data_IF_156131517586
#
_entry.id   IF_156131517586
#
_cell.length_a   1.000
_cell.length_b   1.000
_cell.length_c   1.000
_cell.angle_alpha   90.00
_cell.angle_beta   90.00
_cell.angle_gamma   90.00
#
_symmetry.space_group_name_H-M   'P 1'
#
loop_
_entity.id
_entity.type
_entity.pdbx_description
1 polymer ?
#
# COMPACT_ATOMS: atom_id res chain seq x y z
N UNK A 1 2.82 -5.45 9.89
CA UNK A 1 2.95 -5.12 9.15
C UNK A 1 3.49 -3.46 8.81
N UNK A 2 4.30 -2.82 8.54
CA UNK A 2 4.20 -1.51 8.25
C UNK A 2 3.76 -1.00 6.94
N UNK A 3 3.08 -0.17 6.67
CA UNK A 3 2.57 0.15 5.29
C UNK A 3 2.81 1.85 5.26
N UNK A 4 3.42 2.51 3.92
CA UNK A 4 2.42 3.69 3.50
C UNK A 4 2.35 3.51 2.10
N UNK A 5 2.45 5.08 1.35
CA UNK A 5 1.95 5.64 -0.17
C UNK A 5 3.37 5.06 -1.13
N UNK A 6 4.63 4.81 -0.54
CA UNK A 6 5.62 4.32 -1.40
C UNK A 6 5.41 2.56 -1.41
N UNK A 7 4.49 2.28 -1.01
CA UNK A 7 4.10 0.48 -1.12
C UNK A 7 3.28 0.53 -2.44
N UNK A 8 3.59 -0.15 -3.51
CA UNK A 8 3.05 0.27 -4.89
C UNK A 8 3.61 -1.15 -5.79
N UNK A 9 2.30 -1.66 -6.61
CA UNK A 9 2.19 -2.24 -7.59
C UNK A 9 2.66 -4.14 -6.91
N UNK A 10 3.31 -4.91 -7.04
CA UNK A 10 3.54 -6.13 -6.84
C UNK A 10 3.94 -6.03 -4.98
N UNK A 11 4.57 -5.15 -4.23
CA UNK A 11 4.85 -4.46 -2.88
C UNK A 11 3.16 -4.51 -2.54
N UNK A 12 2.23 -3.92 -3.20
CA UNK A 12 0.83 -3.95 -2.91
C UNK A 12 0.07 -5.14 -2.99
N UNK A 13 0.42 -5.78 -3.99
CA UNK A 13 -0.25 -6.98 -4.32
C UNK A 13 0.34 -8.05 -2.80
N UNK A 14 1.55 -7.94 -2.31
CA UNK A 14 2.12 -8.44 -1.20
C UNK A 14 1.29 -7.73 -0.07
N UNK A 15 1.45 -6.77 0.24
CA UNK A 15 0.13 -6.14 1.00
C UNK A 15 -1.22 -7.09 1.13
N UNK A 16 -1.89 -6.99 0.10
CA UNK A 16 -3.32 -7.16 -0.24
C UNK A 16 -3.23 -8.58 0.38
N UNK A 17 -2.28 -9.99 0.43
CA UNK A 17 -1.84 -11.19 0.62
C UNK A 17 -1.51 -10.91 2.15
N UNK A 18 -0.96 -10.55 2.71
CA UNK A 18 -0.62 -10.18 4.19
C UNK A 18 -1.72 -9.98 4.73
N UNK A 19 -2.47 -8.82 4.15
CA UNK A 19 -3.92 -8.17 4.83
C UNK A 19 -4.83 -9.04 5.42
N UNK A 20 -4.58 -10.73 4.55
CA UNK A 20 -5.85 -11.82 3.99
C UNK A 20 -5.75 -12.96 5.26
N UNK A 21 -4.52 -12.54 5.96
CA UNK A 21 -3.92 -13.20 7.15
C UNK A 21 -4.29 -12.50 8.33
N UNK A 22 -5.05 -13.94 9.27
CA UNK A 22 -5.75 -13.43 10.66
C UNK A 22 -4.91 -12.66 11.51
N UNK A 23 -3.25 -13.39 11.97
CA UNK A 23 -3.16 -12.72 12.73
C UNK A 23 -1.98 -11.27 12.17
N UNK A 24 -2.17 -11.31 10.69
CA UNK A 24 -1.45 -10.17 10.56
C UNK A 24 -2.02 -8.54 10.52
N UNK A 25 -1.34 -7.34 11.08
CA UNK A 25 -2.18 -6.45 11.02
C UNK A 25 -1.52 -4.96 10.08
N UNK A 26 -1.54 -4.77 9.44
CA UNK A 26 -1.31 -3.21 8.66
C UNK A 26 -1.52 -2.23 9.80
N UNK A 27 0.13 -1.24 9.84
CA UNK A 27 0.06 -0.44 11.12
C UNK A 27 0.52 0.98 9.63
N UNK A 28 -0.01 1.55 9.87
CA UNK A 28 0.59 3.41 9.16
C UNK A 28 -0.41 3.69 7.71
N UNK A 29 0.37 4.62 6.89
CA UNK A 29 -0.78 5.11 5.74
C UNK A 29 -1.01 4.03 4.75
N UNK A 30 -2.05 4.04 4.23
CA UNK A 30 -2.96 3.47 2.98
C UNK A 30 -1.33 3.02 1.97
N UNK A 31 -1.22 1.91 1.21
CA UNK A 31 -0.66 1.86 0.41
C UNK A 31 -0.64 2.88 -1.04
N UNK A 32 0.26 2.93 -1.63
CA UNK A 32 -0.01 3.60 -3.40
C UNK A 32 -0.95 2.85 -4.33
N UNK A 33 -0.94 1.88 -4.37
CA UNK A 33 -1.75 0.97 -4.93
C UNK A 33 -1.31 0.58 -6.29
N UNK A 34 -1.67 0.90 -7.16
CA UNK A 34 -0.66 0.36 -8.64
C UNK A 34 -1.01 -1.09 -9.09
N UNK A 35 -1.77 -1.78 -8.26
CA UNK A 35 -1.95 -3.19 -9.17
C UNK A 35 -3.01 -3.31 -10.13
N UNK A 36 -2.76 -4.38 -11.04
CA UNK A 36 -3.37 -4.27 -12.60
C UNK A 36 -2.44 -4.97 -13.59
N UNK A 37 -1.68 -5.23 -13.47
CA UNK A 37 -0.64 -6.22 -14.61
C UNK A 37 -0.42 -5.04 -15.43
N UNK A 38 0.55 -4.18 -15.42
CA UNK A 38 0.24 -3.27 -16.63
C UNK A 38 0.49 -3.88 -17.79
N UNK A 39 -0.37 -3.13 -18.88
CA UNK A 39 0.07 -3.35 -20.20
C UNK A 39 0.29 -2.21 -21.35
N UNK A 40 1.60 -2.54 -22.52
CA UNK A 40 1.86 -1.10 -23.02
C UNK A 40 1.87 -1.57 -24.34
N UNK A 41 1.56 -0.68 -25.21
CA UNK A 41 0.54 -0.51 -26.21
C UNK A 41 1.31 1.02 -26.78
N UNK A 42 1.62 0.75 -28.52
CA UNK A 42 2.11 1.80 -29.00
C UNK A 42 0.95 2.35 -30.26
N UNK A 43 1.32 3.69 -30.23
CA UNK A 43 0.39 4.67 -31.16
C UNK A 43 1.04 4.75 -32.34
N UNK A 44 0.54 5.24 -33.55
CA UNK A 44 0.86 5.17 -34.67
C UNK A 44 2.26 6.30 -34.99
N UNK A 45 2.10 7.05 -33.65
CA UNK A 45 3.42 7.98 -34.18
C UNK A 45 4.61 7.55 -33.27
N UNK A 46 4.52 6.36 -32.87
CA UNK A 46 5.87 5.61 -31.76
C UNK A 46 5.69 5.96 -30.51
N UNK A 47 4.66 6.89 -30.08
CA UNK A 47 4.60 7.01 -28.73
C UNK A 47 3.91 5.84 -28.27
N UNK A 48 4.85 5.02 -26.83
CA UNK A 48 3.75 4.47 -25.89
C UNK A 48 3.02 4.59 -25.22
N UNK A 49 1.95 3.75 -24.78
CA UNK A 49 1.12 4.24 -23.43
C UNK A 49 0.71 2.86 -22.83
N UNK A 50 0.85 2.70 -21.24
CA UNK A 50 0.86 2.14 -20.68
C UNK A 50 -0.55 1.75 -19.43
N UNK A 51 -0.96 1.25 -19.18
CA UNK A 51 -2.24 1.43 -18.49
C UNK A 51 -2.44 -0.43 -17.78
N UNK A 52 -3.08 0.05 -16.49
CA UNK A 52 -3.80 -1.59 -16.04
C UNK A 52 -4.83 -2.26 -16.60
N UNK A 53 -4.73 -3.20 -16.73
CA UNK A 53 -5.40 -3.93 -18.23
C UNK A 53 -6.49 -4.85 -17.20
N UNK A 54 -5.45 -5.62 -16.10
CA UNK A 54 -6.53 -6.63 -14.91
C UNK A 54 -7.13 -6.21 -13.85
N UNK A 55 -7.94 -6.14 -13.30
CA UNK A 55 -8.97 -5.98 -12.49
C UNK A 55 -8.12 -6.81 -11.51
N UNK A 56 -7.79 -6.18 -9.84
CA UNK A 56 -7.53 -6.74 -8.94
C UNK A 56 -8.35 -6.27 -7.25
N UNK A 57 -8.65 -7.39 -6.68
CA UNK A 57 -9.89 -6.95 -5.46
C UNK A 57 -9.50 -8.05 -4.42
N UNK A 58 -9.44 -6.63 -3.29
CA UNK A 58 -9.88 -7.48 -1.96
C UNK A 58 -10.41 -8.49 -1.30
N UNK A 59 -10.60 -9.36 -0.54
CA UNK A 59 -11.92 -10.22 -0.08
C UNK A 59 -12.77 -9.69 0.10
N UNK A 60 -13.19 -8.59 -0.09
CA UNK A 60 -14.65 -8.08 0.15
C UNK A 60 -14.69 -6.91 -1.03
N UNK A 61 -14.05 -7.55 -2.47
CA UNK A 61 -14.32 -7.38 -3.42
C UNK A 61 -14.27 -5.59 -3.79
N UNK A 62 -13.09 -4.82 -3.19
CA UNK A 62 -12.88 -3.49 -3.16
C UNK A 62 -11.65 -3.44 -4.06
N UNK A 63 -11.72 -2.53 -5.36
CA UNK A 63 -10.41 -2.33 -6.07
C UNK A 63 -9.10 -2.12 -5.52
N UNK A 64 -8.20 -2.39 -5.91
CA UNK A 64 -6.67 -2.68 -4.83
C UNK A 64 -5.90 -1.08 -5.91
N UNK A 65 -6.21 -1.28 -6.85
CA UNK A 65 -5.47 -0.03 -7.95
C UNK A 65 -5.23 0.53 -6.88
N UNK A 66 -6.16 1.33 -6.09
CA UNK A 66 -5.77 2.76 -5.36
C UNK A 66 -5.52 2.43 -4.50
N UNK A 67 -5.15 1.67 -3.92
CA UNK A 67 -4.61 1.84 -2.84
C UNK A 67 -5.02 0.82 -1.40
N UNK A 68 -4.27 0.23 -0.30
CA UNK A 68 -4.85 -0.96 0.69
C UNK A 68 -4.78 -0.11 1.94
N UNK A 69 -6.30 0.00 2.50
CA UNK A 69 -6.04 0.44 3.68
C UNK A 69 -5.56 0.10 4.77
N UNK A 70 -5.02 0.55 5.77
CA UNK A 70 -4.33 -0.15 6.77
C UNK A 70 -5.39 -0.93 8.36
N UNK A 71 -5.29 -1.39 8.87
CA UNK A 71 -5.97 -1.94 9.77
C UNK A 71 -5.70 -0.52 11.03
N UNK A 72 -4.90 -0.08 11.39
CA UNK A 72 -4.64 0.99 11.89
C UNK A 72 -3.54 2.28 11.53
N UNK A 73 -4.86 3.23 11.17
CA UNK A 73 -4.31 4.03 10.32
C UNK A 73 -3.05 5.13 11.05
N UNK A 74 -2.32 5.37 11.07
CA UNK A 74 -1.07 6.36 11.53
C UNK A 74 -0.56 6.97 10.62
N UNK A 75 -0.36 7.94 10.79
CA UNK A 75 -0.04 9.64 10.10
C UNK A 75 1.58 9.86 10.47
N UNK A 76 2.70 10.33 9.54
CA UNK A 76 3.95 10.82 10.54
C UNK A 76 3.33 11.91 10.87
N UNK A 77 3.69 12.76 11.68
CA UNK A 77 3.59 13.90 12.46
C UNK A 77 4.94 14.97 12.17
N UNK A 78 4.77 15.94 11.88
CA UNK A 78 5.65 16.96 12.09
C UNK A 78 6.27 16.81 12.75
N UNK A 79 6.45 16.71 14.09
CA UNK A 79 7.06 16.68 15.49
C UNK A 79 7.79 15.97 15.36
N UNK A 80 7.58 14.30 15.09
CA UNK A 80 8.23 13.27 15.17
C UNK A 80 9.56 13.23 14.17
N UNK A 81 9.39 13.90 12.71
CA UNK A 81 9.74 14.08 11.29
C UNK A 81 11.01 14.86 11.99
N UNK A 82 10.52 16.06 12.50
CA UNK A 82 11.73 17.06 12.87
C UNK A 82 12.51 16.34 14.05
N UNK A 83 12.39 15.18 14.30
CA UNK A 83 13.12 14.80 15.58
C UNK A 83 13.59 13.43 15.06
N UNK A 84 13.69 12.89 13.90
CA UNK A 84 14.34 12.11 12.97
C UNK A 84 13.37 10.72 13.83
N UNK A 85 12.31 10.65 14.39
CA UNK A 85 11.82 9.58 14.48
C UNK A 85 10.47 9.27 13.65
N UNK A 86 10.26 7.70 13.62
CA UNK A 86 9.07 7.23 12.87
C UNK A 86 7.78 7.19 13.15
N UNK A 87 6.53 7.88 12.96
CA UNK A 87 5.97 8.17 14.14
C UNK A 87 5.36 6.45 13.83
N UNK A 88 4.92 6.02 13.04
CA UNK A 88 4.42 4.75 12.18
C UNK A 88 5.21 3.39 13.01
N UNK A 89 6.40 3.50 13.24
CA UNK A 89 7.60 2.30 14.10
C UNK A 89 7.14 2.54 15.27
N UNK A 90 6.71 3.85 15.64
CA UNK A 90 6.97 4.10 17.26
C UNK A 90 5.50 3.75 17.64
N UNK A 91 4.45 3.27 16.80
CA UNK A 91 2.71 3.11 17.05
C UNK A 91 2.97 1.62 17.13
N UNK A 92 3.96 1.23 16.37
CA UNK A 92 3.64 -0.55 15.98
C UNK A 92 4.30 -1.42 17.10
N UNK A 93 5.53 -0.39 18.06
CA UNK A 93 6.18 -1.11 18.81
C UNK A 93 5.68 -0.98 20.02
N UNK A 94 4.66 -0.03 19.98
CA UNK A 94 3.33 0.08 21.36
C UNK A 94 2.60 -0.80 21.06
N UNK A 95 1.87 -1.38 20.10
CA UNK A 95 0.85 -2.24 19.73
C UNK A 95 1.73 -3.83 20.18
N UNK A 96 3.19 -3.84 20.28
CA UNK A 96 3.78 -5.32 20.04
C UNK A 96 3.81 -5.43 21.46
N UNK A 97 3.79 -4.64 22.62
CA UNK A 97 4.65 -4.53 23.71
C UNK A 97 3.32 -4.35 24.64
N UNK A 98 2.07 -4.56 24.83
CA UNK A 98 0.89 -4.64 25.05
C UNK A 98 0.76 -6.19 25.41
#
# INVERSE_FOLDING_TARGET
MLTNRHVYSAANEFTLYMKSLPNVKLVGDHTGGGSGMPFSSSLPNGWSVRFSAVPMYDTQHNPTEFGIEPDYRVDMTEEDFKRGKDTIIEFARQLLTK
#
